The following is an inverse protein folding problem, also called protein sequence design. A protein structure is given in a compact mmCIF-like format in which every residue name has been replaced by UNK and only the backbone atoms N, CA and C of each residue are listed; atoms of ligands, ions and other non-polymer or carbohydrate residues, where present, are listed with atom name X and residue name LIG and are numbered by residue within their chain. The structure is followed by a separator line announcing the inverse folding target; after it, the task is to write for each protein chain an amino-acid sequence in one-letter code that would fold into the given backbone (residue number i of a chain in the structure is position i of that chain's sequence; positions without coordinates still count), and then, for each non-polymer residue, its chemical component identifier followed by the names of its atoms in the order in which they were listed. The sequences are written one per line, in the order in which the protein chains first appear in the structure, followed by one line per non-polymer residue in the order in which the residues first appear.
data_IF_513397569915
#
_entry.id   IF_513397569915
#
_cell.length_a   1.000
_cell.length_b   1.000
_cell.length_c   1.000
_cell.angle_alpha   90.00
_cell.angle_beta   90.00
_cell.angle_gamma   90.00
#
_symmetry.space_group_name_H-M   'P 1'
#
loop_
_entity.id
_entity.type
_entity.pdbx_description
1 polymer ?
#
# COMPACT_ATOMS: atom_id res chain seq x y z
N UNK A 1 -20.01 -27.60 1.00
CA UNK A 1 -19.12 -26.86 -0.23
C UNK A 1 -19.58 -25.54 0.54
N UNK A 2 -18.67 -25.04 0.68
CA UNK A 2 -18.53 -23.26 0.86
C UNK A 2 -18.03 -22.91 -0.12
N UNK A 3 -19.37 -21.65 -0.69
CA UNK A 3 -19.42 -20.86 -1.48
C UNK A 3 -18.13 -20.11 -0.81
N UNK A 4 -17.35 -19.83 -2.10
CA UNK A 4 -16.36 -18.83 -1.73
C UNK A 4 -16.51 -17.27 -2.14
N UNK A 5 -17.09 -16.47 -1.00
CA UNK A 5 -17.19 -15.28 -1.59
C UNK A 5 -16.36 -14.71 -2.12
N UNK A 6 -16.34 -14.45 -3.24
CA UNK A 6 -14.91 -13.37 -3.59
C UNK A 6 -14.35 -12.47 -3.23
N UNK A 7 -13.47 -12.25 -2.64
CA UNK A 7 -12.60 -10.92 -2.33
C UNK A 7 -12.61 -9.49 -3.47
N UNK A 8 -13.96 -9.06 -3.76
CA UNK A 8 -13.93 -7.90 -3.81
C UNK A 8 -13.37 -6.50 -3.56
N UNK A 9 -12.24 -6.29 -4.54
CA UNK A 9 -10.88 -5.08 -4.01
C UNK A 9 -11.32 -4.53 -5.34
N UNK A 10 -11.27 -3.23 -4.77
CA UNK A 10 -12.06 -1.76 -5.69
C UNK A 10 -10.66 -0.67 -5.87
N UNK A 11 -10.18 -0.11 -6.57
CA UNK A 11 -9.43 1.03 -6.87
C UNK A 11 -10.09 2.03 -7.00
N UNK A 12 -10.47 2.71 -5.63
CA UNK A 12 -11.36 4.14 -5.81
C UNK A 12 -10.87 5.41 -6.42
N UNK A 13 -9.51 5.48 -6.15
CA UNK A 13 -8.89 6.49 -7.08
C UNK A 13 -7.54 6.52 -7.64
N UNK A 14 -7.58 6.95 -8.57
CA UNK A 14 -6.19 6.45 -9.06
C UNK A 14 -5.65 7.92 -9.99
N UNK A 15 -4.36 8.68 -9.31
CA UNK A 15 -3.91 9.65 -9.94
C UNK A 15 -2.47 8.61 -10.75
N UNK A 16 -2.61 8.52 -12.34
CA UNK A 16 -2.10 8.72 -12.86
C UNK A 16 -1.76 9.50 -14.15
N UNK A 17 -0.32 10.04 -14.34
CA UNK A 17 -0.34 11.05 -15.15
C UNK A 17 -0.44 11.13 -16.82
N UNK A 18 -0.62 9.42 -16.90
CA UNK A 18 -0.86 9.09 -18.12
C UNK A 18 -1.65 8.54 -18.22
N UNK A 19 -2.74 8.66 -19.01
CA UNK A 19 -4.01 8.70 -19.23
C UNK A 19 -4.11 7.32 -20.47
N UNK A 20 -3.19 6.94 -20.96
CA UNK A 20 -3.02 5.62 -21.34
C UNK A 20 -3.03 4.33 -20.95
N UNK A 21 -2.40 4.49 -19.58
CA UNK A 21 -2.49 3.56 -18.30
C UNK A 21 -3.35 2.88 -17.77
N UNK A 22 -4.16 1.63 -18.03
CA UNK A 22 -5.25 0.69 -17.10
C UNK A 22 -4.66 0.39 -16.18
N UNK A 23 -5.74 0.19 -15.11
CA UNK A 23 -5.49 0.41 -13.88
C UNK A 23 -5.53 -1.41 -14.16
N UNK A 24 -4.80 -2.35 -13.27
CA UNK A 24 -4.84 -3.52 -13.03
C UNK A 24 -4.49 -3.97 -14.38
N UNK A 25 -4.13 -3.67 -15.55
CA UNK A 25 -3.40 -4.01 -16.99
C UNK A 25 -2.06 -4.44 -17.04
N UNK A 26 -1.72 -5.11 -15.69
CA UNK A 26 -0.81 -5.85 -15.93
C UNK A 26 0.83 -5.37 -17.01
N UNK A 27 0.72 -4.26 -17.03
CA UNK A 27 2.02 -3.57 -17.32
C UNK A 27 3.45 -3.81 -16.82
N UNK A 28 3.98 -4.13 -17.88
CA UNK A 28 5.24 -4.80 -17.37
C UNK A 28 6.70 -3.62 -17.02
N UNK A 29 7.19 -3.48 -16.10
CA UNK A 29 7.60 -3.11 -15.38
C UNK A 29 8.84 -2.90 -16.30
N UNK A 30 9.09 -1.41 -16.21
CA UNK A 30 9.79 -0.92 -17.53
C UNK A 30 11.38 -0.10 -17.14
N UNK A 31 11.55 -0.65 -15.67
CA UNK A 31 12.91 -0.38 -15.37
C UNK A 31 14.18 -0.89 -15.71
N UNK A 32 14.95 -0.58 -15.19
CA UNK A 32 16.70 -1.08 -15.39
C UNK A 32 17.10 -2.27 -14.36
N UNK A 33 17.72 -2.67 -14.83
CA UNK A 33 18.34 -3.86 -14.22
C UNK A 33 17.54 -5.34 -13.60
N UNK A 34 17.67 -5.98 -13.19
CA UNK A 34 17.14 -7.15 -12.33
C UNK A 34 15.71 -6.77 -12.52
N UNK A 35 14.78 -7.40 -12.60
CA UNK A 35 13.26 -7.20 -12.09
C UNK A 35 13.11 -7.67 -10.48
N UNK A 36 12.08 -6.76 -9.76
CA UNK A 36 11.91 -7.53 -8.83
C UNK A 36 10.81 -8.89 -8.47
N UNK A 37 11.24 -9.10 -7.18
CA UNK A 37 9.94 -10.34 -7.12
C UNK A 37 8.95 -10.14 -6.33
N UNK A 38 8.09 -9.58 -7.40
CA UNK A 38 6.66 -8.90 -7.05
C UNK A 38 5.72 -9.79 -6.20
N UNK A 39 5.78 -11.59 -6.73
CA UNK A 39 5.02 -11.91 -5.98
C UNK A 39 5.92 -12.66 -4.83
N UNK A 40 6.95 -12.00 -4.12
CA UNK A 40 7.97 -12.46 -2.82
C UNK A 40 7.62 -11.61 -2.32
N UNK A 41 6.49 -11.18 -1.01
CA UNK A 41 6.45 -10.58 -0.13
C UNK A 41 7.70 -10.32 0.89
N UNK A 42 8.57 -10.94 0.69
CA UNK A 42 9.73 -10.99 1.66
C UNK A 42 10.77 -9.95 0.26
N UNK A 43 9.96 -10.02 -0.70
CA UNK A 43 11.39 -8.93 -1.85
C UNK A 43 11.93 -7.55 -1.16
N UNK A 44 13.18 -7.51 -0.37
CA UNK A 44 13.86 -6.42 -0.07
C UNK A 44 13.27 -5.39 -1.28
N UNK A 45 14.05 -5.93 -2.95
CA UNK A 45 13.93 -4.93 -4.35
C UNK A 45 12.44 -4.39 -3.85
N UNK A 46 11.23 -5.18 -3.95
CA UNK A 46 10.12 -4.52 -3.96
C UNK A 46 9.14 -3.91 -3.01
N UNK A 47 9.58 -4.35 -1.76
CA UNK A 47 8.71 -3.98 -0.35
C UNK A 47 9.79 -3.35 0.54
N UNK A 48 11.47 -3.26 0.60
CA UNK A 48 12.13 -2.51 1.49
C UNK A 48 11.37 -1.24 2.50
N UNK A 49 10.76 -0.57 1.75
CA UNK A 49 10.07 0.58 2.65
C UNK A 49 9.25 0.52 3.11
N UNK A 50 8.24 -0.44 2.93
CA UNK A 50 6.59 -1.06 3.46
C UNK A 50 7.46 -1.92 4.71
N UNK A 51 8.02 -2.75 4.27
CA UNK A 51 9.32 -3.82 5.58
C UNK A 51 9.69 -3.08 6.68
N UNK A 52 10.09 -2.01 6.03
CA UNK A 52 10.86 -0.87 7.32
C UNK A 52 10.23 -0.10 8.33
N UNK A 53 8.75 0.19 7.16
CA UNK A 53 8.65 1.61 7.74
C UNK A 53 6.97 1.54 8.25
N UNK A 54 6.37 0.67 7.66
CA UNK A 54 4.83 -0.02 7.60
C UNK A 54 4.40 -1.58 7.97
N UNK A 55 5.70 -1.81 7.81
CA UNK A 55 5.42 -3.65 8.21
C UNK A 55 4.73 -3.90 9.10
N UNK A 56 3.56 -5.27 8.89
CA UNK A 56 3.24 -5.88 10.38
C UNK A 56 3.90 -6.46 11.42
N UNK A 57 5.27 -6.72 11.53
CA UNK A 57 6.11 -6.84 12.71
C UNK A 57 6.53 -5.84 13.56
N UNK A 58 6.64 -4.26 12.93
CA UNK A 58 6.74 -3.19 13.60
C UNK A 58 6.53 -3.07 15.24
N UNK A 59 6.90 -2.98 15.84
CA UNK A 59 6.64 -2.23 17.23
C UNK A 59 5.32 -1.01 17.15
N UNK A 60 4.22 -1.16 17.50
CA UNK A 60 3.78 0.47 17.92
C UNK A 60 3.88 1.33 18.67
N UNK A 61 5.02 1.24 19.44
CA UNK A 61 5.98 2.54 20.01
C UNK A 61 6.31 2.97 18.70
N UNK A 62 7.43 2.13 18.27
CA UNK A 62 7.96 3.21 16.96
C UNK A 62 7.09 3.91 15.81
N UNK A 63 5.95 3.42 15.39
CA UNK A 63 4.97 3.94 14.79
C UNK A 63 4.41 5.42 15.40
N UNK A 64 4.08 4.83 16.48
CA UNK A 64 3.73 5.72 17.52
C UNK A 64 4.51 7.25 17.73
N UNK A 65 5.52 7.17 17.91
CA UNK A 65 6.69 7.93 18.31
C UNK A 65 7.20 9.16 16.89
N UNK A 66 6.94 8.19 15.55
CA UNK A 66 7.48 8.72 14.19
C UNK A 66 6.32 9.52 14.06
N UNK A 67 5.16 9.03 14.23
CA UNK A 67 3.73 10.01 13.94
C UNK A 67 3.43 11.15 15.00
N UNK A 68 3.75 11.23 16.12
CA UNK A 68 4.33 12.33 16.79
C UNK A 68 5.31 13.35 16.46
N UNK A 69 6.51 12.70 16.43
CA UNK A 69 8.12 13.56 15.87
C UNK A 69 7.67 14.23 14.48
N UNK A 70 6.94 13.60 13.39
CA UNK A 70 6.97 13.94 12.33
C UNK A 70 5.67 14.58 11.98
N UNK A 71 4.43 14.89 13.28
CA UNK A 71 3.00 15.13 12.81
C UNK A 71 2.67 14.77 11.95
N UNK A 72 2.66 13.62 11.62
CA UNK A 72 1.70 12.68 10.08
C UNK A 72 1.77 11.54 10.84
N UNK A 73 0.74 11.32 10.17
CA UNK A 73 -0.31 9.96 10.04
C UNK A 73 1.00 8.92 9.73
N UNK A 74 0.98 7.50 10.64
CA UNK A 74 1.74 6.57 10.36
C UNK A 74 0.82 5.30 9.64
N UNK A 75 0.59 4.56 8.90
CA UNK A 75 -0.21 3.38 8.66
C UNK A 75 0.90 2.35 8.80
N UNK A 76 0.14 0.94 9.17
CA UNK A 76 0.99 -0.31 9.55
C UNK A 76 0.02 -1.32 8.99
N UNK A 77 0.71 -2.29 8.43
CA UNK A 77 0.04 -3.02 7.79
C UNK A 77 -0.38 -4.54 9.19
N UNK A 78 -1.27 -5.19 8.33
CA UNK A 78 -1.72 -6.06 9.50
C UNK A 78 -1.13 -7.72 9.29
N UNK A 79 -1.14 -7.74 7.42
CA UNK A 79 -1.16 -8.95 6.95
C UNK A 79 0.18 -8.74 5.91
N UNK A 80 1.17 -9.38 5.70
CA UNK A 80 2.46 -8.78 4.81
C UNK A 80 1.84 -9.29 3.46
N UNK A 81 0.46 -10.08 3.46
CA UNK A 81 -0.21 -10.78 2.11
C UNK A 81 -0.65 -9.32 1.18
N UNK A 82 -1.28 -8.89 2.38
CA UNK A 82 -2.43 -7.63 2.02
C UNK A 82 -1.30 -6.55 0.84
N UNK A 83 0.13 -5.90 1.10
CA UNK A 83 0.00 -5.43 0.29
C UNK A 83 1.37 -6.00 -1.08
N UNK A 84 0.53 -7.43 -1.28
CA UNK A 84 1.23 -8.38 -2.25
C UNK A 84 -0.24 -8.24 -3.36
N UNK A 85 -1.16 -8.30 -2.56
CA UNK A 85 -2.24 -8.26 -3.60
C UNK A 85 -2.82 -6.77 -3.66
N UNK A 86 -2.39 -5.84 -2.96
CA UNK A 86 -2.08 -3.95 -3.10
C UNK A 86 -1.60 -3.78 -4.39
N UNK A 87 -0.41 -4.54 -4.69
CA UNK A 87 0.58 -4.04 -5.67
C UNK A 87 0.23 -5.10 -7.21
N UNK A 88 -0.57 -6.11 -7.06
CA UNK A 88 -1.03 -6.81 -7.89
C UNK A 88 -2.32 -5.67 -8.85
N UNK A 89 -2.74 -5.02 -7.92
CA UNK A 89 -3.98 -4.10 -8.49
C UNK A 89 -3.69 -3.17 -9.14
N UNK A 90 -2.44 -2.89 -8.95
CA UNK A 90 -2.21 -1.51 -9.59
C UNK A 90 -0.94 -1.63 -10.81
N UNK A 91 -1.13 -0.38 -11.99
CA UNK A 91 -0.17 -0.85 -12.51
C UNK A 91 1.34 -0.33 -12.71
N UNK A 92 2.27 -0.92 -12.91
CA UNK A 92 3.67 -0.51 -12.49
C UNK A 92 4.01 0.04 -13.17
N UNK A 93 3.48 1.54 -13.22
CA UNK A 93 3.72 2.66 -13.89
C UNK A 93 3.72 3.95 -12.78
N UNK A 94 4.29 5.12 -13.00
CA UNK A 94 4.60 6.23 -11.89
C UNK A 94 3.36 6.52 -11.44
N UNK A 95 2.79 7.01 -10.15
CA UNK A 95 1.69 7.59 -9.81
C UNK A 95 1.72 7.16 -8.35
N UNK A 96 0.18 8.12 -7.91
CA UNK A 96 -0.62 7.82 -6.59
C UNK A 96 -1.75 6.64 -6.61
N UNK A 97 -2.21 5.72 -6.11
CA UNK A 97 -2.90 5.12 -5.99
C UNK A 97 -3.51 4.77 -4.70
N UNK A 98 -4.59 4.70 -4.62
CA UNK A 98 -6.03 4.40 -3.29
C UNK A 98 -6.34 3.32 -3.58
N UNK A 99 -6.61 2.25 -2.78
CA UNK A 99 -7.39 1.17 -3.28
C UNK A 99 -8.32 1.02 -1.68
N UNK A 100 -9.47 0.57 -2.03
CA UNK A 100 -10.05 -0.21 -1.04
C UNK A 100 -10.46 -1.52 -1.11
N UNK A 101 -9.94 -2.06 0.37
CA UNK A 101 -10.66 -3.14 0.49
C UNK A 101 -11.67 -3.25 1.45
N UNK A 102 -12.02 -4.82 1.38
CA UNK A 102 -13.59 -5.21 1.71
C UNK A 102 -13.44 -5.78 3.35
N UNK A 103 -12.12 -5.65 3.24
CA UNK A 103 -11.73 -5.97 4.60
C UNK A 103 -10.91 -5.35 5.52
N UNK A 104 -10.37 -5.06 6.76
CA UNK A 104 -9.51 -4.57 7.54
C UNK A 104 -8.18 -5.28 6.94
N UNK A 105 -7.40 -4.40 6.73
CA UNK A 105 -6.07 -4.25 6.11
C UNK A 105 -4.82 -3.92 7.24
N UNK A 106 -5.16 -2.93 8.32
CA UNK A 106 -3.90 -1.99 8.49
C UNK A 106 -4.74 -1.39 9.84
N UNK A 107 -3.86 -0.61 10.89
CA UNK A 107 -4.41 0.69 11.34
C UNK A 107 -3.48 1.81 11.20
N UNK A 108 -4.01 2.71 11.70
CA UNK A 108 -3.04 4.56 11.45
C UNK A 108 -2.83 4.88 13.11
N UNK A 109 -1.98 5.09 13.32
CA UNK A 109 -1.07 6.05 14.28
C UNK A 109 -1.16 7.26 13.73
N UNK A 110 -2.14 8.04 14.69
CA UNK A 110 -1.89 9.50 15.26
C UNK A 110 -1.24 10.30 15.47
N UNK A 111 -0.82 11.60 15.15
CA UNK A 111 -0.38 12.38 15.85
C UNK A 111 -0.39 12.89 17.44
N UNK A 112 -1.45 13.19 17.27
CA UNK A 112 -2.71 13.07 18.63
C UNK A 112 -2.46 11.87 19.87
N UNK A 113 -1.83 11.12 19.45
CA UNK A 113 -1.92 9.72 20.04
C UNK A 113 -3.07 8.34 19.91
N UNK A 114 -4.01 9.11 19.00
CA UNK A 114 -5.43 8.04 18.89
C UNK A 114 -4.33 7.10 17.72
N UNK A 115 -5.22 5.89 17.55
CA UNK A 115 -4.86 4.75 16.86
C UNK A 115 -6.65 4.42 16.39
N UNK A 116 -6.33 4.83 14.81
CA UNK A 116 -7.75 4.49 14.29
C UNK A 116 -7.22 2.34 13.48
N UNK A 117 -7.94 1.73 14.44
CA UNK A 117 -8.02 0.28 14.34
C UNK A 117 -8.94 0.22 12.98
N UNK A 118 -8.82 -1.58 12.37
CA UNK A 118 -9.61 -1.69 11.18
C UNK A 118 -9.44 -0.64 9.85
N UNK A 119 -8.28 -0.36 9.69
CA UNK A 119 -8.34 0.47 8.15
C UNK A 119 -8.09 0.03 7.13
N UNK A 120 -9.39 -0.03 6.00
CA UNK A 120 -9.37 -0.48 4.62
C UNK A 120 -9.00 0.03 3.35
N UNK A 121 -8.32 1.18 3.80
CA UNK A 121 -7.68 1.65 2.22
C UNK A 121 -5.94 1.52 2.88
N UNK A 122 -5.76 1.87 1.26
CA UNK A 122 -4.33 1.45 1.55
C UNK A 122 -3.71 2.27 0.19
N UNK A 123 -2.48 3.74 0.71
CA UNK A 123 -2.21 4.36 -0.62
C UNK A 123 -0.84 4.44 -0.91
N UNK A 124 -0.81 3.37 -2.56
CA UNK A 124 0.62 3.36 -2.87
C UNK A 124 0.95 4.58 -4.01
N UNK A 125 2.22 4.73 -3.82
CA UNK A 125 3.29 5.94 -4.30
C UNK A 125 4.12 4.89 -5.51
N UNK A 126 4.11 5.14 -6.51
CA UNK A 126 5.30 4.48 -7.54
C UNK A 126 6.35 5.50 -7.55
N UNK A 127 7.66 5.29 -8.21
CA UNK A 127 8.80 5.53 -8.51
C UNK A 127 8.27 6.18 -10.32
N UNK A 128 9.17 6.74 -11.03
CA UNK A 128 9.29 6.82 -12.60
C UNK A 128 9.72 5.39 -13.07
N UNK A 129 10.22 4.07 -12.48
CA UNK A 129 10.53 3.20 -12.30
C UNK A 129 9.91 2.21 -12.64
N UNK A 130 8.50 2.82 -12.20
CA UNK A 130 7.78 1.42 -11.57
C UNK A 130 7.62 0.80 -10.25
N UNK A 131 8.86 1.21 -9.79
CA UNK A 131 8.75 0.61 -8.56
C UNK A 131 8.02 1.11 -7.64
N UNK A 132 8.03 0.22 -5.99
CA UNK A 132 7.17 1.26 -4.97
C UNK A 132 8.45 2.24 -4.00
N UNK A 133 7.45 3.27 -4.21
CA UNK A 133 8.11 4.72 -3.08
C UNK A 133 7.49 4.42 -1.99
N UNK A 134 6.51 3.83 -1.92
CA UNK A 134 5.55 4.04 -0.29
C UNK A 134 4.63 3.06 -0.60
N UNK A 135 3.96 2.36 0.76
CA UNK A 135 2.80 2.10 0.34
C UNK A 135 2.27 1.39 1.98
N UNK A 136 1.53 2.22 2.36
CA UNK A 136 0.83 1.49 3.94
C UNK A 136 -0.55 2.03 3.93
N UNK A 137 -1.14 1.62 4.58
CA UNK A 137 -2.67 2.08 5.25
C UNK A 137 -2.77 3.28 5.97
N UNK A 138 -4.20 3.74 5.27
CA UNK A 138 -4.53 4.93 5.18
C UNK A 138 -6.09 5.05 5.48
N UNK A 139 -6.00 6.40 6.87
CA UNK A 139 -7.61 6.47 6.92
C UNK A 139 -8.62 7.05 5.33
N UNK A 140 -9.44 6.64 5.46
CA UNK A 140 -10.44 6.98 4.05
C UNK A 140 -9.85 8.13 3.58
N UNK A 141 -9.48 8.42 2.22
CA UNK A 141 -8.95 9.75 1.56
C UNK A 141 -9.65 10.59 1.73
N UNK A 142 -9.56 11.89 2.13
CA UNK A 142 -10.30 12.64 2.20
C UNK A 142 -11.24 13.33 0.60
N UNK A 143 -11.99 13.01 0.07
CA UNK A 143 -12.48 13.53 -0.80
C UNK A 143 -11.77 14.87 -1.14
N UNK A 144 -11.10 15.35 -2.29
CA UNK A 144 -10.50 16.83 -2.60
C UNK A 144 -12.03 17.14 -3.39
#
# INVERSE_FOLDING_TARGET
MASGEGETIEIIEADIIDSTVEVGSGCIWRGKGQEPQWDNAKSSKAYDHIIRHHGSKLKSSNLQGRSTSTNQDQGQWLNVQDWVIAEKLIPKYYGQYIIKFNRPIGRVYHSDSRITENVYYVEIGRKYDGTIKYAYPVVQPKSK
#
